data_IF_318949651104
#
_entry.id   IF_318949651104
#
_cell.length_a   1.000
_cell.length_b   1.000
_cell.length_c   1.000
_cell.angle_alpha   90.00
_cell.angle_beta   90.00
_cell.angle_gamma   90.00
#
_symmetry.space_group_name_H-M   'P 1'
#
loop_
_entity.id
_entity.type
_entity.pdbx_description
1 polymer ?
#
# COMPACT_ATOMS: atom_id res chain seq x y z
N UNK A 1 21.55 34.63 6.84
CA UNK A 1 20.77 33.85 7.31
C UNK A 1 19.50 33.09 6.20
N UNK A 2 18.48 34.25 5.59
CA UNK A 2 17.31 33.97 4.60
C UNK A 2 17.94 33.29 3.35
N UNK A 3 19.35 33.75 2.53
CA UNK A 3 19.66 32.78 1.74
C UNK A 3 20.24 31.63 2.20
N UNK A 4 20.39 31.05 2.89
CA UNK A 4 20.89 29.13 3.84
C UNK A 4 19.71 28.65 3.63
N UNK A 5 18.61 29.53 4.69
CA UNK A 5 17.31 29.03 5.08
C UNK A 5 16.43 28.74 3.60
N UNK A 6 16.72 29.25 2.39
CA UNK A 6 15.99 28.99 1.25
C UNK A 6 16.80 27.95 0.45
N UNK A 7 18.18 27.70 0.51
CA UNK A 7 18.66 26.79 0.23
C UNK A 7 18.41 25.73 0.47
N UNK A 8 17.83 25.22 1.95
CA UNK A 8 17.91 23.95 2.39
C UNK A 8 16.32 24.16 1.84
N UNK A 9 15.59 25.18 1.76
CA UNK A 9 14.37 24.57 1.75
C UNK A 9 13.65 24.10 0.10
N UNK A 10 14.77 24.28 -0.56
CA UNK A 10 14.91 23.89 -2.18
C UNK A 10 15.65 22.99 -2.16
N UNK A 11 16.65 22.55 -1.44
CA UNK A 11 17.27 21.18 -1.16
C UNK A 11 16.06 19.70 -0.61
N UNK A 12 15.22 20.46 0.37
CA UNK A 12 14.36 19.54 1.00
C UNK A 12 12.93 18.97 0.01
N UNK A 13 12.88 20.17 -0.68
CA UNK A 13 11.51 19.66 -1.73
C UNK A 13 12.06 19.28 -3.05
N UNK A 14 13.73 19.35 -3.34
CA UNK A 14 14.09 18.24 -4.32
C UNK A 14 14.59 17.10 -3.73
N UNK A 15 14.74 16.85 -2.32
CA UNK A 15 14.98 15.35 -2.11
C UNK A 15 13.23 14.49 -2.25
N UNK A 16 12.16 15.38 -1.99
CA UNK A 16 11.01 14.99 -1.49
C UNK A 16 10.46 14.55 -3.31
N UNK A 17 11.03 15.23 -4.01
CA UNK A 17 10.27 14.92 -5.34
C UNK A 17 10.98 13.84 -6.37
N UNK A 18 12.85 14.13 -5.65
CA UNK A 18 13.78 12.32 -6.08
C UNK A 18 12.88 11.38 -5.23
N UNK A 19 12.58 10.94 -4.39
CA UNK A 19 12.24 10.37 -3.12
C UNK A 19 10.77 9.88 -3.97
N UNK A 20 9.77 10.67 -4.83
CA UNK A 20 9.03 10.02 -5.84
C UNK A 20 8.73 9.82 -6.77
N UNK A 21 9.90 9.23 -7.14
CA UNK A 21 10.42 8.98 -8.72
C UNK A 21 10.37 6.94 -8.63
N UNK A 22 9.88 6.47 -9.69
CA UNK A 22 10.10 5.10 -9.43
C UNK A 22 11.04 3.69 -8.73
N UNK A 23 12.28 4.49 -9.13
CA UNK A 23 13.57 3.96 -8.60
C UNK A 23 13.44 3.80 -7.38
N UNK A 24 13.16 4.70 -6.81
CA UNK A 24 12.74 4.90 -4.81
C UNK A 24 11.98 4.26 -4.27
N UNK A 25 10.78 4.13 -5.42
CA UNK A 25 9.86 2.99 -4.97
C UNK A 25 10.18 1.34 -4.94
N UNK A 26 10.92 1.19 -5.78
CA UNK A 26 11.77 0.24 -6.20
C UNK A 26 12.35 -0.15 -5.43
N UNK A 27 13.34 0.15 -5.07
CA UNK A 27 14.31 -0.06 -3.27
C UNK A 27 13.52 0.48 -1.64
N UNK A 28 13.07 0.86 -1.77
CA UNK A 28 12.78 1.56 -0.29
C UNK A 28 10.85 1.33 -0.41
N UNK A 29 10.11 0.64 -1.52
CA UNK A 29 8.90 -0.02 -1.61
C UNK A 29 8.72 -0.73 -0.14
N UNK A 30 7.41 -1.36 0.56
CA UNK A 30 7.28 -2.29 1.87
C UNK A 30 7.04 -3.46 0.42
N UNK A 31 6.54 -4.49 1.01
CA UNK A 31 6.03 -5.61 0.95
C UNK A 31 4.28 -5.22 1.69
N UNK A 32 3.53 -5.40 1.04
CA UNK A 32 1.79 -4.61 1.19
C UNK A 32 0.65 -6.38 1.52
N UNK A 33 0.32 -6.57 2.80
CA UNK A 33 -0.59 -7.95 2.85
C UNK A 33 -1.84 -7.42 2.65
N UNK A 34 -2.49 -8.59 2.15
CA UNK A 34 -4.05 -8.14 1.63
C UNK A 34 -4.61 -9.93 2.05
N UNK A 35 -5.69 -9.58 3.10
CA UNK A 35 -6.35 -10.89 3.20
C UNK A 35 -8.02 -10.49 3.03
N UNK A 36 -8.69 -11.80 3.23
CA UNK A 36 -10.21 -11.89 3.82
C UNK A 36 -10.62 -12.00 5.12
N UNK A 37 -11.23 -12.08 5.21
CA UNK A 37 -11.61 -11.90 7.16
C UNK A 37 -11.37 -13.31 7.36
N UNK A 38 -11.64 -14.49 7.01
CA UNK A 38 -11.17 -15.66 7.61
C UNK A 38 -9.53 -16.10 6.99
N UNK A 39 -8.56 -15.54 6.40
CA UNK A 39 -7.48 -15.75 5.00
C UNK A 39 -7.86 -16.93 3.95
N UNK A 40 -8.68 -17.07 3.63
CA UNK A 40 -8.90 -18.11 2.86
C UNK A 40 -8.65 -17.35 1.61
N UNK A 41 -8.44 -16.42 1.70
CA UNK A 41 -7.50 -15.39 0.18
C UNK A 41 -6.21 -14.79 0.91
N UNK A 42 -5.29 -15.03 0.46
CA UNK A 42 -3.95 -13.59 1.18
C UNK A 42 -3.24 -13.84 -0.57
N UNK A 43 -2.76 -12.38 -0.39
CA UNK A 43 -1.65 -11.78 -1.06
C UNK A 43 -0.81 -11.07 -0.74
N UNK A 44 0.76 -11.05 -0.88
CA UNK A 44 1.63 -10.18 -0.42
C UNK A 44 2.15 -9.13 -2.22
N UNK A 45 1.87 -8.12 -2.03
CA UNK A 45 2.04 -7.11 -2.70
C UNK A 45 4.03 -6.77 -2.82
N UNK A 46 4.46 -6.95 -3.51
CA UNK A 46 6.07 -6.87 -3.45
C UNK A 46 6.69 -5.75 -4.38
N UNK A 47 7.27 -4.64 -4.08
CA UNK A 47 7.62 -3.73 -4.70
C UNK A 47 8.85 -3.93 -5.87
N UNK A 48 8.94 -3.43 -7.14
CA UNK A 48 9.49 -3.56 -7.74
C UNK A 48 9.17 -4.57 -9.17
N UNK A 49 8.31 -5.80 -8.41
CA UNK A 49 7.72 -6.91 -9.46
C UNK A 49 6.22 -6.93 -10.21
N UNK A 50 5.49 -7.35 -10.64
CA UNK A 50 4.19 -7.84 -10.95
C UNK A 50 3.24 -7.87 -9.86
N UNK A 51 3.74 -8.41 -8.35
CA UNK A 51 2.78 -8.44 -7.47
C UNK A 51 2.34 -7.18 -7.26
N UNK A 52 1.52 -6.47 -7.91
CA UNK A 52 1.05 -4.97 -7.08
C UNK A 52 -0.19 -5.21 -7.18
N UNK A 53 -0.97 -3.80 -6.10
CA UNK A 53 -2.00 -3.92 -5.37
C UNK A 53 -3.54 -4.24 -6.85
N UNK A 54 -2.86 -4.02 -7.96
CA UNK A 54 -4.11 -4.43 -9.21
C UNK A 54 -4.40 -5.54 -9.44
N UNK A 55 -2.73 -6.60 -8.80
CA UNK A 55 -3.04 -7.84 -9.03
C UNK A 55 -3.73 -8.84 -7.77
N UNK A 56 -3.25 -7.86 -7.04
CA UNK A 56 -3.88 -8.63 -5.67
C UNK A 56 -5.90 -8.34 -5.62
N UNK A 57 -6.54 -7.35 -6.51
CA UNK A 57 -7.74 -7.08 -6.81
C UNK A 57 -8.18 -7.87 -7.80
N UNK A 58 -7.25 -8.38 -8.93
CA UNK A 58 -7.79 -9.20 -10.15
C UNK A 58 -8.13 -10.60 -9.35
N UNK A 59 -6.73 -11.08 -8.81
CA UNK A 59 -6.81 -12.27 -7.94
C UNK A 59 -7.90 -12.84 -6.84
N UNK A 60 -8.53 -11.67 -6.03
CA UNK A 60 -9.45 -11.79 -5.67
C UNK A 60 -11.01 -11.17 -6.25
N UNK A 61 -11.24 -10.87 -7.54
CA UNK A 61 -12.49 -11.27 -8.08
C UNK A 61 -12.35 -12.24 -8.83
N UNK A 62 -10.98 -13.29 -8.92
CA UNK A 62 -11.37 -14.85 -9.67
C UNK A 62 -11.66 -15.71 -8.16
N UNK A 63 -10.95 -15.19 -7.31
CA UNK A 63 -11.33 -16.05 -5.78
C UNK A 63 -12.87 -16.11 -5.52
N UNK A 64 -13.55 -14.51 -5.88
CA UNK A 64 -14.91 -14.73 -5.76
C UNK A 64 -15.50 -15.60 -6.46
N UNK A 65 -15.32 -15.68 -7.61
CA UNK A 65 -15.65 -16.21 -9.08
C UNK A 65 -16.31 -17.85 -8.70
N UNK A 66 -14.58 -18.25 -8.10
CA UNK A 66 -14.41 -19.55 -8.03
C UNK A 66 -14.83 -20.11 -6.59
N UNK A 67 -15.15 -18.99 -5.32
CA UNK A 67 -15.98 -19.71 -4.35
C UNK A 67 -17.36 -18.94 -3.91
N UNK A 68 -18.17 -19.20 -4.75
CA UNK A 68 -19.65 -17.95 -4.89
C UNK A 68 -20.16 -18.31 -3.45
N UNK A 69 -19.87 -19.42 -2.56
CA UNK A 69 -20.88 -19.31 -1.32
C UNK A 69 -19.59 -18.80 -0.59
N UNK A 70 -18.83 -18.21 -0.74
CA UNK A 70 -17.65 -18.15 0.09
C UNK A 70 -18.19 -16.13 0.84
N UNK A 71 -19.15 -16.40 1.99
CA UNK A 71 -19.53 -15.03 2.89
C UNK A 71 -18.11 -14.43 2.72
N UNK A 72 -17.14 -14.05 2.88
CA UNK A 72 -15.88 -13.24 2.97
C UNK A 72 -15.21 -12.36 2.10
N UNK A 73 -16.05 -12.00 1.02
CA UNK A 73 -15.98 -11.75 -0.11
C UNK A 73 -15.29 -10.06 -0.19
N UNK A 74 -14.76 -10.01 1.04
CA UNK A 74 -14.00 -8.45 0.73
C UNK A 74 -12.92 -8.88 1.34
N UNK A 75 -12.22 -7.35 0.86
CA UNK A 75 -10.29 -7.41 0.50
C UNK A 75 -9.96 -6.29 1.72
N UNK A 76 -9.39 -6.96 2.34
CA UNK A 76 -8.76 -6.48 3.79
C UNK A 76 -7.43 -6.20 3.31
N UNK A 77 -7.10 -4.73 4.21
CA UNK A 77 -5.37 -4.76 4.18
C UNK A 77 -5.36 -5.11 5.70
N UNK A 78 -3.93 -5.66 5.85
CA UNK A 78 -3.25 -5.80 7.46
C UNK A 78 -1.81 -5.20 7.66
N UNK A 79 -1.88 -3.92 6.86
CA UNK A 79 -0.93 -3.20 7.02
C UNK A 79 -1.33 -1.49 7.71
N UNK A 80 -0.70 -1.11 8.40
CA UNK A 80 -1.12 0.54 9.04
C UNK A 80 -0.68 1.01 7.66
N UNK A 81 -1.25 1.90 7.47
CA UNK A 81 -0.93 3.57 6.70
C UNK A 81 0.57 4.09 7.32
N UNK A 82 1.56 4.81 7.09
CA UNK A 82 2.84 5.30 7.55
C UNK A 82 2.60 6.42 7.06
N UNK A 83 1.86 7.98 7.79
CA UNK A 83 1.87 8.32 7.00
C UNK A 83 3.45 9.76 6.92
N UNK A 84 4.47 9.18 7.39
CA UNK A 84 6.42 9.64 7.32
C UNK A 84 6.51 9.12 6.20
N UNK A 85 6.47 8.07 5.56
CA UNK A 85 6.54 7.66 4.23
C UNK A 85 6.56 8.57 3.65
N UNK A 86 7.55 9.41 3.07
CA UNK A 86 6.93 10.80 1.91
C UNK A 86 7.01 10.45 0.60
N UNK A 87 7.87 8.89 0.58
CA UNK A 87 7.56 8.44 -0.80
C UNK A 87 6.71 7.61 -1.47
N UNK A 88 6.11 7.56 -0.62
CA UNK A 88 4.48 7.23 -0.99
C UNK A 88 2.89 8.13 -0.78
N UNK A 89 3.64 9.41 -0.45
CA UNK A 89 2.30 10.35 -0.44
C UNK A 89 1.51 10.23 -1.53
N UNK A 90 2.30 10.37 -2.94
CA UNK A 90 1.34 10.67 -3.94
C UNK A 90 0.50 9.54 -4.37
N UNK A 91 1.09 8.38 -4.05
CA UNK A 91 0.50 6.81 -4.03
C UNK A 91 -0.95 7.16 -2.67
N UNK A 92 -0.99 7.95 -1.73
CA UNK A 92 -2.22 7.89 -0.43
C UNK A 92 -2.76 8.92 -1.35
N UNK A 93 -2.90 10.28 -1.90
CA UNK A 93 -3.59 10.77 -1.73
C UNK A 93 -4.00 10.96 -3.33
N UNK A 94 -3.42 10.01 -4.55
CA UNK A 94 -3.96 10.70 -5.89
C UNK A 94 -4.94 9.77 -6.42
N UNK A 95 -5.58 8.68 -5.14
CA UNK A 95 -6.42 7.63 -5.45
C UNK A 95 -5.87 5.78 -5.68
N UNK A 96 -5.26 5.58 -4.36
CA UNK A 96 -4.38 4.82 -4.14
C UNK A 96 -5.09 3.73 -3.18
N UNK A 97 -5.93 3.14 -4.73
CA UNK A 97 -7.00 2.14 -4.44
C UNK A 97 -6.70 0.81 -3.23
N UNK A 98 -4.99 0.65 -3.33
CA UNK A 98 -4.79 0.13 -1.96
C UNK A 98 -4.88 0.58 -0.41
N UNK A 99 -4.85 1.99 -0.51
CA UNK A 99 -4.83 2.61 1.02
C UNK A 99 -6.52 2.83 1.50
N UNK A 100 -7.45 2.41 0.48
CA UNK A 100 -8.78 2.49 0.27
C UNK A 100 -9.63 1.02 0.94
N UNK A 101 -8.63 0.22 1.04
CA UNK A 101 -9.03 -1.13 1.45
C UNK A 101 -9.29 -1.05 3.13
N UNK A 102 -10.31 -1.54 3.81
CA UNK A 102 -10.80 -1.63 4.81
C UNK A 102 -9.16 -2.22 5.88
N UNK A 103 -8.91 -1.78 7.29
CA UNK A 103 -8.24 -2.37 7.74
C UNK A 103 -8.84 -3.73 8.71
N UNK A 104 -8.00 -4.86 8.44
CA UNK A 104 -8.29 -5.76 9.44
C UNK A 104 -7.72 -5.96 10.96
N UNK A 105 -7.90 -5.69 11.85
CA UNK A 105 -7.27 -5.70 12.73
C UNK A 105 -7.47 -6.54 13.58
N UNK A 106 -6.23 -7.46 13.83
CA UNK A 106 -5.94 -9.02 14.14
C UNK A 106 -6.36 -9.09 16.11
N UNK A 107 -6.23 -8.30 16.36
CA UNK A 107 -6.36 -8.02 18.26
C UNK A 107 -7.72 -8.53 18.34
N UNK A 108 -8.92 -9.18 17.35
CA UNK A 108 -10.02 -9.67 18.08
C UNK A 108 -10.54 -11.09 17.91
N UNK A 109 -8.97 -12.09 17.72
CA UNK A 109 -9.48 -13.20 17.48
C UNK A 109 -8.58 -13.88 17.55
N UNK A 110 -8.74 -14.02 19.02
CA UNK A 110 -8.06 -14.70 20.12
C UNK A 110 -8.29 -14.55 21.48
N UNK A 111 -9.83 -14.93 21.51
CA UNK A 111 -10.77 -15.15 23.20
C UNK A 111 -11.41 -16.72 22.27
#
# INVERSE_FOLDING_TARGET
>A
MKKIRNKILLIIIGIIFISNLPPVYYFLGEEYHYQNFDASFEFTEQPGTTQNFYMASRRFESFKERNPNNINQTLYRTFTIKPWKFWEWWSMISKGKRFKCQYLNFRNHGE
#
